data_IF_399905014099
#
_entry.id   IF_399905014099
#
_cell.length_a   1.000
_cell.length_b   1.000
_cell.length_c   1.000
_cell.angle_alpha   90.00
_cell.angle_beta   90.00
_cell.angle_gamma   90.00
#
_symmetry.space_group_name_H-M   'P 1'
#
loop_
_entity.id
_entity.type
_entity.pdbx_description
1 polymer ?
#
# COMPACT_ATOMS: atom_id res chain seq x y z
N UNK A 1 26.71 -60.41 50.94
CA UNK A 1 27.32 -58.65 50.21
C UNK A 1 27.47 -58.61 49.07
N UNK A 2 26.55 -58.94 48.14
CA UNK A 2 26.87 -58.49 46.97
C UNK A 2 25.65 -57.18 46.45
N UNK A 3 25.68 -56.74 47.09
CA UNK A 3 24.46 -56.07 46.71
C UNK A 3 24.84 -54.04 45.87
N UNK A 4 26.04 -53.81 45.89
CA UNK A 4 27.03 -52.93 45.23
C UNK A 4 26.89 -52.42 43.59
N UNK A 5 27.41 -53.95 43.17
CA UNK A 5 27.72 -54.15 41.75
C UNK A 5 26.19 -53.34 40.69
N UNK A 6 25.03 -54.41 41.39
CA UNK A 6 23.91 -54.22 40.18
C UNK A 6 23.29 -53.10 40.24
N UNK A 7 23.32 -51.96 41.87
CA UNK A 7 23.23 -50.66 41.79
C UNK A 7 23.83 -49.54 41.24
N UNK A 8 24.97 -49.70 41.17
CA UNK A 8 25.88 -49.08 40.34
C UNK A 8 25.69 -48.98 38.98
N UNK A 9 25.34 -50.21 38.96
CA UNK A 9 24.67 -50.10 36.80
C UNK A 9 23.46 -49.91 36.70
N UNK A 10 22.22 -49.79 37.95
CA UNK A 10 21.30 -48.78 37.15
C UNK A 10 21.52 -47.21 37.32
N UNK A 11 22.53 -46.62 38.71
CA UNK A 11 22.80 -45.15 38.30
C UNK A 11 23.50 -44.83 36.96
N UNK A 12 24.23 -45.72 36.52
CA UNK A 12 25.15 -46.17 34.89
C UNK A 12 24.11 -45.43 34.00
N UNK A 13 23.27 -46.51 33.85
CA UNK A 13 22.08 -46.48 32.58
C UNK A 13 21.24 -45.32 33.34
N UNK A 14 20.99 -45.11 34.00
CA UNK A 14 19.71 -44.06 34.20
C UNK A 14 20.44 -42.84 34.09
N UNK A 15 22.16 -42.25 34.05
CA UNK A 15 22.67 -41.17 33.70
C UNK A 15 22.22 -41.09 32.16
N UNK A 16 23.03 -42.44 31.63
CA UNK A 16 22.96 -42.23 30.34
C UNK A 16 21.46 -42.27 29.49
N UNK A 17 20.26 -42.66 29.75
CA UNK A 17 19.08 -42.32 29.85
C UNK A 17 18.73 -40.77 29.48
N UNK A 18 19.29 -40.35 30.83
CA UNK A 18 18.89 -38.97 31.07
C UNK A 18 19.83 -38.31 29.85
N UNK A 19 20.97 -38.51 29.45
CA UNK A 19 21.40 -37.75 28.71
C UNK A 19 21.25 -37.65 27.49
N UNK A 20 20.84 -39.04 26.91
CA UNK A 20 19.61 -39.12 25.92
C UNK A 20 18.84 -38.27 26.21
N UNK A 21 17.91 -38.26 26.53
CA UNK A 21 16.93 -37.47 26.58
C UNK A 21 16.68 -35.94 26.27
N UNK A 22 18.05 -35.60 27.40
CA UNK A 22 18.31 -34.26 27.42
C UNK A 22 18.70 -33.60 25.71
N UNK A 23 19.79 -34.68 25.77
CA UNK A 23 20.09 -34.33 24.05
C UNK A 23 19.12 -34.30 23.04
N UNK A 24 18.53 -35.41 22.51
CA UNK A 24 17.06 -35.50 22.04
C UNK A 24 15.84 -34.13 22.01
N UNK A 25 15.93 -33.58 23.52
CA UNK A 25 15.11 -32.46 23.77
C UNK A 25 15.38 -31.35 23.56
N UNK A 26 16.81 -31.18 23.69
CA UNK A 26 17.73 -29.67 23.02
C UNK A 26 17.76 -30.07 22.08
N UNK A 27 17.54 -31.04 21.17
CA UNK A 27 17.78 -30.82 19.38
C UNK A 27 16.28 -30.79 18.78
N UNK A 28 15.16 -31.46 19.29
CA UNK A 28 13.91 -30.85 19.36
C UNK A 28 13.63 -29.14 19.32
N UNK A 29 14.40 -29.00 20.73
CA UNK A 29 13.43 -27.22 20.89
C UNK A 29 14.97 -26.69 19.73
N UNK A 30 15.68 -26.81 19.51
CA UNK A 30 16.91 -26.03 19.03
C UNK A 30 16.33 -25.80 17.37
N UNK A 31 16.60 -27.23 16.88
CA UNK A 31 16.10 -27.19 15.43
C UNK A 31 15.03 -27.39 14.73
N UNK A 32 13.58 -27.40 16.00
CA UNK A 32 12.67 -26.96 15.40
C UNK A 32 11.38 -26.24 15.95
N UNK A 33 11.59 -26.18 17.41
CA UNK A 33 10.57 -25.56 17.88
C UNK A 33 11.18 -23.87 18.31
N UNK A 34 12.50 -23.91 18.61
CA UNK A 34 12.80 -22.31 18.36
C UNK A 34 12.82 -21.52 17.21
N UNK A 35 13.69 -22.28 15.65
CA UNK A 35 13.02 -21.51 14.64
C UNK A 35 11.06 -21.00 14.41
N UNK A 36 10.13 -22.07 14.42
CA UNK A 36 9.04 -21.82 14.10
C UNK A 36 8.40 -20.49 15.10
N UNK A 37 8.71 -20.49 16.94
CA UNK A 37 8.24 -19.77 17.57
C UNK A 37 9.09 -18.24 17.18
N UNK A 38 10.28 -18.16 16.86
CA UNK A 38 10.85 -16.89 16.40
C UNK A 38 10.15 -16.46 15.13
N UNK A 39 9.89 -17.38 14.21
CA UNK A 39 8.98 -16.90 13.18
C UNK A 39 7.33 -15.95 13.57
N UNK A 40 6.77 -17.19 14.68
CA UNK A 40 5.30 -16.55 14.86
C UNK A 40 5.93 -15.09 15.63
N UNK A 41 6.67 -15.47 16.77
CA UNK A 41 7.23 -13.94 16.94
C UNK A 41 6.93 -12.66 16.19
N UNK A 42 7.97 -13.04 15.38
CA UNK A 42 8.41 -11.89 14.87
C UNK A 42 6.92 -11.44 13.70
N UNK A 43 6.50 -12.47 13.31
CA UNK A 43 5.34 -12.31 12.46
C UNK A 43 4.04 -11.37 12.76
N UNK A 44 4.16 -11.69 14.23
CA UNK A 44 3.07 -11.00 15.30
C UNK A 44 3.53 -9.72 15.62
N UNK A 45 4.81 -9.75 15.84
CA UNK A 45 5.45 -7.91 16.12
C UNK A 45 5.42 -7.29 15.06
N UNK A 46 5.57 -7.89 13.57
CA UNK A 46 5.52 -7.06 12.34
C UNK A 46 3.94 -6.55 12.26
N UNK A 47 3.61 -7.80 12.53
CA UNK A 47 2.12 -7.30 12.23
C UNK A 47 1.30 -6.09 13.28
N UNK A 48 1.87 -6.29 14.28
CA UNK A 48 1.39 -5.15 15.45
C UNK A 48 2.27 -3.80 15.24
N UNK A 49 3.04 -3.65 14.40
CA UNK A 49 4.21 -2.63 14.04
C UNK A 49 3.47 -1.86 12.64
N UNK A 50 3.40 -3.22 11.80
CA UNK A 50 2.33 -1.90 10.76
C UNK A 50 1.17 -1.77 11.11
N UNK A 51 0.47 -2.09 11.85
CA UNK A 51 -0.78 -1.59 12.46
C UNK A 51 -0.67 -0.84 13.22
N UNK A 52 0.07 -0.26 13.86
CA UNK A 52 0.15 0.99 14.72
C UNK A 52 1.19 1.74 13.84
N UNK A 53 1.73 1.86 13.02
CA UNK A 53 2.21 2.81 11.96
C UNK A 53 1.43 3.05 11.21
N UNK A 54 0.90 2.47 10.73
CA UNK A 54 0.00 2.31 9.59
C UNK A 54 0.71 2.26 8.05
N UNK A 55 1.77 2.45 8.47
CA UNK A 55 2.97 2.44 6.67
C UNK A 55 3.24 1.21 6.17
N UNK A 56 3.22 0.92 5.22
CA UNK A 56 3.56 -0.57 4.83
C UNK A 56 5.08 -0.57 4.98
N UNK A 57 5.24 -1.83 5.08
CA UNK A 57 6.97 -1.77 5.17
C UNK A 57 7.31 -1.94 3.54
N UNK A 58 8.43 -1.41 3.66
CA UNK A 58 9.63 -1.44 2.14
C UNK A 58 9.51 -3.13 1.68
N UNK A 59 9.60 -4.11 2.39
CA UNK A 59 9.76 -5.73 2.35
C UNK A 59 8.73 -6.10 1.41
N UNK A 60 7.41 -5.30 2.04
CA UNK A 60 5.55 -5.78 1.21
C UNK A 60 5.64 -4.70 -0.09
N UNK A 61 6.66 -3.81 -0.36
CA UNK A 61 6.57 -3.48 -1.92
C UNK A 61 6.95 -4.12 -2.25
N UNK A 62 6.82 -4.04 -4.38
CA UNK A 62 7.52 -4.14 -5.10
C UNK A 62 7.62 -2.08 -5.63
N UNK A 63 8.88 -2.15 -5.70
CA UNK A 63 9.90 -1.35 -6.42
C UNK A 63 10.82 -1.48 -7.52
N UNK A 64 10.78 -0.37 -7.94
CA UNK A 64 11.49 -0.31 -9.53
C UNK A 64 12.40 1.29 -9.48
N UNK A 65 13.54 0.92 -10.27
CA UNK A 65 14.32 2.50 -10.49
C UNK A 65 13.76 2.85 -12.11
N UNK A 66 13.35 4.05 -12.03
CA UNK A 66 13.39 4.57 -13.78
C UNK A 66 12.97 5.92 -13.54
N UNK A 67 14.28 6.09 -14.67
CA UNK A 67 14.71 7.65 -14.50
C UNK A 67 15.57 8.49 -13.47
N UNK A 68 16.35 7.52 -12.71
CA UNK A 68 16.79 7.94 -11.21
C UNK A 68 15.69 8.15 -10.19
N UNK A 69 14.63 7.48 -10.25
CA UNK A 69 13.87 7.68 -9.24
C UNK A 69 12.92 6.59 -8.90
N UNK A 70 12.77 6.22 -7.26
CA UNK A 70 12.04 5.47 -7.13
C UNK A 70 10.15 4.99 -7.22
N UNK A 71 10.18 4.16 -7.77
CA UNK A 71 8.69 4.19 -8.24
C UNK A 71 8.17 2.61 -7.67
N UNK A 72 7.29 2.62 -7.00
CA UNK A 72 6.50 1.56 -6.37
C UNK A 72 4.94 1.25 -6.99
N UNK A 73 5.54 0.00 -7.39
CA UNK A 73 4.42 -0.77 -8.90
C UNK A 73 3.72 -1.52 -8.01
N UNK A 74 3.74 -2.05 -7.14
CA UNK A 74 2.45 -3.49 -6.34
C UNK A 74 3.19 -3.47 -5.04
N UNK A 75 2.87 -5.02 -4.47
CA UNK A 75 2.79 -5.57 -3.68
C UNK A 75 3.83 -6.84 -3.63
N UNK A 76 4.83 -7.27 -2.99
CA UNK A 76 5.58 -8.50 -2.72
C UNK A 76 4.67 -9.49 -2.71
N UNK A 77 5.60 -10.57 -3.29
CA UNK A 77 4.64 -12.16 -3.10
C UNK A 77 3.67 -12.34 -1.29
N UNK A 78 5.03 -11.81 -0.27
CA UNK A 78 5.34 -12.21 0.87
C UNK A 78 3.97 -11.41 1.61
N UNK A 79 3.49 -9.97 0.58
CA UNK A 79 2.03 -9.43 1.70
C UNK A 79 1.05 -10.39 1.15
N UNK A 80 0.96 -11.66 0.09
CA UNK A 80 0.02 -12.31 0.03
C UNK A 80 -0.03 -13.69 0.89
N UNK A 81 -1.56 -14.79 0.83
CA UNK A 81 -1.67 -15.80 1.46
C UNK A 81 -2.33 -16.10 0.53
N UNK A 82 -1.91 -17.42 -0.08
CA UNK A 82 -2.97 -18.26 -0.99
C UNK A 82 -2.98 -17.63 -2.56
N UNK A 83 -2.51 -16.67 -3.05
CA UNK A 83 -2.89 -15.62 -3.82
C UNK A 83 -3.94 -14.45 -3.85
N UNK A 84 -4.37 -14.50 -2.36
CA UNK A 84 -5.05 -13.22 -1.54
C UNK A 84 -4.15 -12.41 -0.68
N UNK A 85 -4.69 -10.65 -1.21
CA UNK A 85 -3.45 -9.94 -0.57
C UNK A 85 -3.94 -9.78 1.28
N UNK A 86 -3.01 -10.07 2.18
CA UNK A 86 -3.14 -10.22 3.63
C UNK A 86 -4.37 -9.20 4.21
N UNK A 87 -5.61 -8.97 5.18
CA UNK A 87 -6.45 -7.99 5.51
C UNK A 87 -5.27 -6.68 5.30
N UNK A 88 -4.16 -6.99 6.18
CA UNK A 88 -4.15 -5.12 6.68
C UNK A 88 -3.67 -4.63 5.71
N UNK A 89 -2.99 -5.53 4.37
CA UNK A 89 -2.90 -4.68 3.24
C UNK A 89 -3.72 -4.43 2.28
N UNK A 90 -5.19 -4.39 2.63
CA UNK A 90 -6.01 -3.96 1.77
C UNK A 90 -6.27 -2.41 2.01
N UNK A 91 -5.33 -1.68 2.71
CA UNK A 91 -5.00 -0.33 3.21
C UNK A 91 -3.59 0.03 2.88
N UNK A 92 -3.21 0.89 2.42
CA UNK A 92 -1.90 1.01 2.38
C UNK A 92 -1.51 2.23 2.65
N UNK A 93 -0.74 2.89 3.36
CA UNK A 93 0.07 3.90 3.15
C UNK A 93 1.75 3.75 3.00
N UNK A 94 1.94 4.62 2.03
CA UNK A 94 3.28 4.31 1.45
C UNK A 94 4.15 5.02 2.16
N UNK A 95 5.68 4.45 2.57
CA UNK A 95 6.25 4.97 3.47
C UNK A 95 7.21 6.34 2.15
N UNK A 96 7.62 6.94 3.12
CA UNK A 96 8.25 8.34 3.09
C UNK A 96 9.80 7.83 1.93
N UNK A 97 10.07 6.76 2.45
CA UNK A 97 11.55 6.29 1.54
C UNK A 97 10.94 4.59 1.45
N UNK A 98 12.29 3.90 0.38
CA UNK A 98 12.95 2.83 0.24
C UNK A 98 13.78 2.83 -0.29
N UNK A 99 14.38 1.65 0.11
CA UNK A 99 16.19 1.02 0.21
C UNK A 99 16.57 2.37 0.07
N UNK A 100 16.52 3.56 1.55
CA UNK A 100 17.18 4.98 1.98
C UNK A 100 16.68 5.82 1.14
N UNK A 101 15.84 6.08 -0.09
CA UNK A 101 16.00 6.89 -0.73
C UNK A 101 14.55 6.99 -0.89
N UNK A 102 13.62 8.59 -0.92
CA UNK A 102 12.63 9.08 -1.29
C UNK A 102 12.01 8.38 -2.58
N UNK A 103 10.79 7.94 -1.72
CA UNK A 103 9.54 7.38 -2.63
C UNK A 103 8.83 8.58 -3.59
N UNK A 104 9.11 9.10 -4.56
CA UNK A 104 8.79 10.12 -5.29
C UNK A 104 7.83 9.62 -6.61
N UNK A 105 7.53 8.36 -6.97
CA UNK A 105 6.44 7.97 -7.91
C UNK A 105 5.39 6.60 -7.56
N UNK A 106 4.60 7.13 -7.61
CA UNK A 106 3.58 5.48 -7.81
C UNK A 106 2.78 4.85 -9.12
N UNK A 107 3.56 4.26 -9.16
CA UNK A 107 3.33 3.66 -10.36
C UNK A 107 2.48 2.37 -10.71
N UNK A 108 0.76 2.72 -11.18
CA UNK A 108 0.32 1.86 -11.51
C UNK A 108 0.29 1.17 -12.80
N UNK A 109 1.07 1.54 -13.82
CA UNK A 109 1.43 0.86 -14.95
C UNK A 109 2.18 -0.29 -14.80
N UNK A 110 1.74 -1.54 -15.16
CA UNK A 110 1.62 -2.56 -14.65
C UNK A 110 2.88 -3.09 -16.07
N UNK A 111 3.86 -2.90 -16.22
CA UNK A 111 5.26 -3.50 -16.76
C UNK A 111 5.05 -5.07 -16.91
N UNK A 112 4.71 -5.68 -17.88
CA UNK A 112 3.79 -6.60 -18.39
C UNK A 112 5.52 -7.37 -18.47
N UNK A 113 5.94 -8.36 -17.61
CA UNK A 113 7.08 -9.01 -17.60
C UNK A 113 7.31 -9.71 -16.45
N UNK A 114 6.97 -10.90 -16.00
CA UNK A 114 7.37 -12.02 -14.74
C UNK A 114 6.38 -12.00 -13.56
N UNK A 115 5.40 -12.19 -14.07
CA UNK A 115 4.50 -12.05 -12.66
C UNK A 115 4.17 -11.00 -11.58
N UNK A 116 4.64 -9.75 -11.94
CA UNK A 116 4.36 -8.51 -11.21
C UNK A 116 2.61 -8.42 -10.82
N UNK A 117 2.83 -8.73 -9.12
CA UNK A 117 1.26 -8.74 -8.81
C UNK A 117 1.79 -6.73 -8.28
N UNK A 118 0.72 -6.04 -9.58
CA UNK A 118 0.65 -4.86 -9.09
C UNK A 118 0.10 -4.57 -7.91
N UNK A 119 -1.32 -4.14 -7.40
CA UNK A 119 -1.87 -3.80 -6.25
C UNK A 119 -3.37 -4.53 -6.28
N UNK A 120 -2.69 -5.99 -6.73
CA UNK A 120 -3.90 -6.87 -6.75
C UNK A 120 -4.77 -6.64 -5.02
N UNK A 121 -6.24 -6.34 -5.31
CA UNK A 121 -6.55 -7.17 -3.63
C UNK A 121 -6.74 -5.64 -2.77
N UNK A 122 -5.54 -4.59 -3.11
CA UNK A 122 -5.53 -2.94 -2.04
C UNK A 122 -6.75 -2.83 -2.60
N UNK A 123 -7.60 -1.96 -1.17
CA UNK A 123 -8.42 -1.09 -2.16
C UNK A 123 -8.59 0.08 -1.48
N UNK A 124 -7.42 0.39 -0.93
CA UNK A 124 -7.02 2.25 -0.46
C UNK A 124 -5.67 2.21 -0.86
N UNK A 125 -5.45 3.20 -0.86
CA UNK A 125 -3.76 4.19 -0.94
C UNK A 125 -3.49 4.97 -0.34
N UNK A 126 -3.00 5.41 0.35
CA UNK A 126 -2.74 6.56 0.93
C UNK A 126 -1.07 7.04 0.56
N UNK A 127 -1.04 8.34 -0.34
CA UNK A 127 0.96 8.63 -0.45
C UNK A 127 0.97 9.56 0.68
N UNK A 128 2.34 9.32 0.42
CA UNK A 128 3.54 9.78 1.80
C UNK A 128 3.70 11.79 0.80
N UNK A 129 5.07 12.32 1.50
CA UNK A 129 5.12 13.48 1.49
C UNK A 129 5.99 13.57 0.45
N UNK A 130 7.04 13.09 0.24
CA UNK A 130 7.77 13.07 -0.83
C UNK A 130 7.31 12.46 -2.16
N UNK A 131 5.91 12.33 -2.38
CA UNK A 131 5.59 11.59 -3.59
C UNK A 131 5.20 12.62 -4.57
N UNK A 132 5.66 12.63 -5.86
CA UNK A 132 5.85 13.93 -6.39
C UNK A 132 5.07 13.76 -7.78
N UNK A 133 4.92 12.56 -7.98
CA UNK A 133 3.98 11.85 -9.41
C UNK A 133 3.66 10.61 -9.10
N UNK A 134 2.16 10.47 -9.92
CA UNK A 134 1.36 9.30 -9.81
C UNK A 134 1.38 9.25 -11.09
N UNK A 135 1.61 7.50 -11.81
CA UNK A 135 1.01 7.45 -13.18
C UNK A 135 0.00 7.21 -13.35
N UNK A 136 -1.18 7.06 -14.63
CA UNK A 136 -1.75 6.89 -14.67
C UNK A 136 -2.86 5.37 -14.00
N UNK A 137 -3.66 5.47 -13.21
CA UNK A 137 -4.35 4.43 -13.01
C UNK A 137 -5.27 3.36 -13.98
N UNK A 138 -5.11 3.95 -15.39
CA UNK A 138 -5.42 3.04 -16.59
C UNK A 138 -4.52 1.60 -16.75
N UNK A 139 -6.13 0.65 -16.21
CA UNK A 139 -6.19 -0.83 -16.81
C UNK A 139 -5.15 -1.72 -15.38
N UNK A 140 -5.95 -2.58 -15.01
CA UNK A 140 -5.53 -3.67 -14.19
C UNK A 140 -5.23 -3.79 -12.61
N UNK A 141 -6.07 -2.39 -11.81
CA UNK A 141 -6.38 -2.57 -10.62
C UNK A 141 -7.54 -2.39 -9.91
N UNK A 142 -8.03 -3.19 -10.63
CA UNK A 142 -10.01 -3.46 -10.08
C UNK A 142 -10.34 -3.55 -8.56
N UNK A 143 -9.28 -3.73 -7.80
CA UNK A 143 -9.32 -3.52 -6.52
C UNK A 143 -9.57 -2.26 -5.98
N UNK A 144 -8.54 -0.83 -6.39
CA UNK A 144 -8.36 -0.05 -5.70
C UNK A 144 -10.07 0.83 -5.90
N UNK A 145 -10.32 1.58 -4.94
CA UNK A 145 -11.22 2.16 -4.71
C UNK A 145 -11.08 3.53 -4.32
N UNK A 146 -10.13 3.46 -3.56
CA UNK A 146 -9.68 4.99 -3.01
C UNK A 146 -8.18 5.27 -3.15
N UNK A 147 -7.91 6.52 -3.46
CA UNK A 147 -6.66 6.86 -3.12
C UNK A 147 -6.49 8.33 -3.33
N UNK A 148 -5.83 8.58 -1.56
CA UNK A 148 -5.55 10.00 -1.13
C UNK A 148 -4.21 9.97 -1.18
N UNK A 149 -4.56 11.47 -1.87
CA UNK A 149 -2.93 11.99 -2.24
C UNK A 149 -2.60 13.26 -1.77
N UNK A 150 -3.52 13.68 -0.65
CA UNK A 150 -3.78 14.55 0.13
C UNK A 150 -2.59 15.22 1.17
N UNK A 151 -1.33 14.44 1.49
CA UNK A 151 -0.30 14.99 1.99
C UNK A 151 0.89 14.68 1.00
N UNK A 152 0.63 14.46 -0.24
CA UNK A 152 1.42 14.59 -1.21
C UNK A 152 1.83 16.21 -1.76
N UNK A 153 3.14 15.69 -2.41
CA UNK A 153 3.68 16.87 -3.57
C UNK A 153 3.47 16.92 -5.01
N UNK A 154 2.39 16.17 -5.22
CA UNK A 154 2.05 15.57 -6.73
C UNK A 154 0.89 17.38 -7.09
N UNK A 155 1.79 17.73 -8.31
CA UNK A 155 1.36 19.09 -9.16
C UNK A 155 0.23 18.63 -10.29
N UNK A 156 0.29 17.57 -10.95
CA UNK A 156 -0.45 17.26 -11.80
C UNK A 156 -0.89 15.74 -12.07
N UNK A 157 -1.60 15.00 -12.61
CA UNK A 157 -1.34 13.93 -13.40
C UNK A 157 -1.31 13.25 -14.80
N UNK A 158 -1.84 11.98 -15.20
CA UNK A 158 -1.46 12.13 -16.47
C UNK A 158 -2.91 12.67 -16.90
N UNK A 159 -3.18 13.05 -18.38
CA UNK A 159 -4.60 12.89 -18.65
C UNK A 159 -5.35 11.39 -18.65
N UNK A 160 -6.16 11.66 -18.65
CA UNK A 160 -7.03 10.14 -18.79
C UNK A 160 -7.16 9.82 -17.13
N UNK A 161 -6.49 10.18 -16.04
CA UNK A 161 -6.10 9.77 -14.67
C UNK A 161 -6.99 8.63 -14.75
N UNK A 162 -8.71 8.88 -14.21
CA UNK A 162 -9.40 7.94 -13.88
C UNK A 162 -10.06 6.91 -14.41
N UNK A 163 -9.74 7.38 -16.47
CA UNK A 163 -10.54 6.72 -16.99
C UNK A 163 -10.25 4.89 -16.66
N UNK A 164 -11.26 4.01 -17.38
CA UNK A 164 -11.46 2.62 -17.00
C UNK A 164 -10.95 1.90 -15.69
N UNK A 165 -10.66 2.97 -14.35
CA UNK A 165 -10.45 2.71 -13.00
C UNK A 165 -11.70 2.23 -12.44
N UNK A 166 -11.70 1.41 -11.06
CA UNK A 166 -12.61 1.21 -10.50
C UNK A 166 -12.88 2.05 -9.13
N UNK A 167 -11.96 3.53 -9.48
CA UNK A 167 -11.93 4.33 -8.27
C UNK A 167 -13.28 4.89 -7.84
N UNK A 168 -13.92 5.16 -6.55
CA UNK A 168 -14.79 5.67 -6.05
C UNK A 168 -14.22 6.78 -5.73
N UNK A 169 -13.02 7.00 -4.74
CA UNK A 169 -13.13 8.11 -4.18
C UNK A 169 -11.47 8.69 -4.77
N UNK A 170 -11.16 9.96 -4.95
CA UNK A 170 -9.90 10.84 -4.68
C UNK A 170 -9.84 11.96 -4.05
N UNK A 171 -8.72 12.07 -3.45
CA UNK A 171 -8.13 13.03 -2.79
C UNK A 171 -7.37 13.78 -3.11
N UNK A 172 -7.10 14.75 -3.99
CA UNK A 172 -5.37 15.74 -4.58
C UNK A 172 -4.98 16.78 -3.38
N UNK A 173 -3.99 16.33 -3.05
CA UNK A 173 -2.92 16.90 -1.84
C UNK A 173 -2.90 19.00 -2.69
N UNK A 174 -2.70 19.84 -1.61
CA UNK A 174 -2.46 21.29 -1.53
C UNK A 174 -1.64 21.70 -2.62
N UNK A 175 -0.81 20.70 -2.89
CA UNK A 175 0.22 21.03 -4.43
C UNK A 175 -0.03 20.52 -5.68
N UNK A 176 -1.71 20.61 -5.49
CA UNK A 176 -2.30 19.99 -7.05
C UNK A 176 -2.35 21.62 -8.02
N UNK A 177 -1.98 21.79 -8.56
CA UNK A 177 -1.89 22.86 -9.91
C UNK A 177 -2.77 22.43 -11.11
N UNK A 178 -2.58 21.48 -11.60
CA UNK A 178 -3.15 21.28 -13.06
C UNK A 178 -4.12 20.34 -13.43
N UNK A 179 -5.14 20.66 -13.76
CA UNK A 179 -6.54 19.38 -14.06
C UNK A 179 -6.58 19.20 -15.81
N UNK A 180 -5.53 18.27 -15.69
CA UNK A 180 -4.83 17.62 -17.47
C UNK A 180 -6.59 17.45 -17.57
N UNK A 181 -6.53 17.04 -19.23
CA UNK A 181 -7.79 16.53 -20.18
C UNK A 181 -8.10 15.16 -19.48
N UNK A 182 -10.00 14.68 -19.31
CA UNK A 182 -10.24 14.12 -19.11
C UNK A 182 -9.92 13.36 -17.91
N UNK A 183 -9.53 14.05 -16.97
CA UNK A 183 -8.99 13.54 -15.56
C UNK A 183 -10.02 12.81 -14.94
N UNK A 184 -11.56 13.23 -15.10
CA UNK A 184 -12.02 12.47 -13.70
C UNK A 184 -13.20 11.48 -14.53
N UNK A 185 -12.59 10.60 -15.93
CA UNK A 185 -13.21 9.63 -16.89
C UNK A 185 -13.63 8.51 -16.26
N UNK A 186 -13.53 8.72 -14.60
CA UNK A 186 -13.96 6.85 -14.16
C UNK A 186 -15.39 6.94 -14.02
N UNK A 187 -15.75 5.97 -14.82
CA UNK A 187 -17.80 5.00 -14.48
C UNK A 187 -17.77 5.26 -12.80
N UNK A 188 -16.76 4.66 -11.87
CA UNK A 188 -17.13 3.87 -10.86
C UNK A 188 -16.96 5.41 -9.58
N UNK A 189 -15.99 6.38 -10.09
CA UNK A 189 -16.25 7.55 -9.40
C UNK A 189 -17.69 8.26 -8.78
N UNK A 190 -17.78 8.59 -7.60
CA UNK A 190 -18.42 9.16 -6.64
C UNK A 190 -17.85 10.02 -5.73
N UNK A 191 -16.55 10.73 -5.75
CA UNK A 191 -16.31 11.70 -4.92
C UNK A 191 -14.86 12.05 -5.30
N UNK A 192 -14.75 13.47 -5.58
CA UNK A 192 -13.57 14.49 -5.63
C UNK A 192 -13.36 15.06 -4.28
N UNK A 193 -11.91 15.00 -3.97
CA UNK A 193 -11.95 16.54 -2.57
C UNK A 193 -10.52 17.08 -3.35
N UNK A 194 -10.60 18.31 -3.38
CA UNK A 194 -9.10 19.06 -3.37
C UNK A 194 -8.99 19.52 -2.27
N UNK A 195 -7.38 19.40 -1.48
CA UNK A 195 -7.12 20.38 -0.44
C UNK A 195 -6.40 21.35 -0.46
N UNK A 196 -6.13 22.10 -1.90
CA UNK A 196 -5.61 23.41 -1.95
C UNK A 196 -6.14 24.57 -1.75
N UNK A 197 -4.98 25.07 -0.88
CA UNK A 197 -5.44 26.87 -0.81
C UNK A 197 -4.87 27.91 -1.21
N UNK A 198 -4.85 27.56 -2.69
CA UNK A 198 -4.45 28.07 -3.97
C UNK A 198 -5.00 27.46 -4.74
N UNK A 199 -5.45 28.74 -6.38
CA UNK A 199 -6.10 28.60 -7.34
C UNK A 199 -5.52 27.59 -8.04
N UNK A 200 -5.86 27.28 -8.78
CA UNK A 200 -5.02 26.01 -9.89
C UNK A 200 -4.11 26.86 -10.95
N UNK A 201 -2.92 26.38 -11.25
CA UNK A 201 -2.29 27.47 -12.56
C UNK A 201 -3.04 27.07 -13.89
N UNK A 202 -3.37 26.00 -13.91
CA UNK A 202 -4.14 25.53 -15.27
C UNK A 202 -5.00 24.63 -15.32
N UNK A 203 -6.23 24.79 -15.58
CA UNK A 203 -7.29 23.84 -16.35
C UNK A 203 -7.78 23.56 -17.49
N UNK A 204 -7.74 22.27 -17.71
CA UNK A 204 -7.71 22.04 -19.24
C UNK A 204 -8.82 22.59 -19.57
N UNK A 205 -9.60 22.74 -20.20
CA UNK A 205 -11.00 23.17 -20.97
C UNK A 205 -11.89 21.76 -21.16
N UNK A 206 -11.31 20.78 -21.31
CA UNK A 206 -12.11 19.64 -21.16
C UNK A 206 -11.56 18.77 -20.24
N UNK A 207 -10.77 19.11 -18.76
CA UNK A 207 -10.78 18.43 -17.67
C UNK A 207 -11.77 17.74 -17.11
N UNK A 208 -12.91 17.98 -17.02
CA UNK A 208 -14.54 17.66 -17.20
C UNK A 208 -15.25 16.97 -17.98
N UNK A 209 -14.28 16.77 -19.07
CA UNK A 209 -15.20 15.79 -19.89
C UNK A 209 -15.69 14.41 -20.19
N UNK A 210 -16.38 14.11 -20.35
CA UNK A 210 -16.62 12.31 -20.56
C UNK A 210 -17.21 12.07 -18.45
N UNK A 211 -17.26 13.00 -17.79
CA UNK A 211 -17.27 12.33 -16.62
C UNK A 211 -18.46 11.97 -16.22
N UNK A 212 -18.65 11.13 -14.97
CA UNK A 212 -20.16 10.83 -14.70
C UNK A 212 -20.74 11.66 -13.42
N UNK A 213 -22.84 12.06 -13.98
CA UNK A 213 -23.19 13.22 -13.57
C UNK A 213 -22.92 12.63 -11.77
N UNK A 214 -22.76 11.48 -11.36
CA UNK A 214 -23.25 11.42 -9.66
C UNK A 214 -22.05 11.52 -8.70
N UNK A 215 -21.14 12.64 -9.15
CA UNK A 215 -20.06 12.85 -8.31
C UNK A 215 -20.73 14.05 -7.74
N UNK A 216 -19.85 13.94 -6.11
CA UNK A 216 -19.98 14.88 -4.63
C UNK A 216 -18.17 15.48 -5.13
N UNK A 217 -17.93 16.87 -5.29
CA UNK A 217 -16.88 17.76 -5.42
C UNK A 217 -16.84 17.97 -3.78
N UNK A 218 -15.56 18.19 -3.24
CA UNK A 218 -15.30 18.90 -2.05
C UNK A 218 -14.18 19.78 -2.42
N UNK A 219 -14.57 20.83 -2.15
CA UNK A 219 -13.06 22.00 -2.82
C UNK A 219 -12.89 22.52 -1.79
N UNK A 220 -11.88 23.38 -1.66
CA UNK A 220 -11.78 24.87 -0.55
C UNK A 220 -12.43 25.66 -1.64
N UNK A 221 -12.62 26.71 -0.62
CA UNK A 221 -13.40 28.28 -0.55
C UNK A 221 -12.70 29.11 -2.22
N UNK A 222 -11.18 28.85 -1.93
CA UNK A 222 -10.76 29.49 -3.02
C UNK A 222 -10.39 28.83 -4.74
N UNK A 223 -11.28 27.83 -4.26
CA UNK A 223 -11.45 27.21 -5.87
C UNK A 223 -12.56 27.60 -6.57
N UNK A 224 -13.55 27.60 -5.62
CA UNK A 224 -14.94 28.48 -6.31
C UNK A 224 -14.79 29.10 -7.62
N UNK A 225 -13.89 30.33 -7.63
CA UNK A 225 -13.97 30.77 -8.91
C UNK A 225 -13.99 30.21 -10.09
N UNK A 226 -12.93 29.42 -10.34
CA UNK A 226 -12.48 28.46 -11.43
C UNK A 226 -13.43 26.93 -11.57
N UNK A 227 -14.00 27.07 -10.18
CA UNK A 227 -14.80 25.29 -10.21
C UNK A 227 -16.34 25.89 -10.58
N UNK A 228 -16.91 27.19 -10.77
CA UNK A 228 -18.37 27.22 -11.01
C UNK A 228 -18.64 27.31 -11.98
N UNK A 229 -17.77 26.91 -13.32
CA UNK A 229 -18.34 26.64 -14.65
C UNK A 229 -18.68 25.01 -14.89
N UNK A 230 -18.43 24.42 -14.13
CA UNK A 230 -18.62 22.99 -14.12
C UNK A 230 -19.26 22.46 -13.33
N UNK A 231 -19.75 22.81 -12.17
CA UNK A 231 -20.86 22.62 -11.22
C UNK A 231 -22.37 21.98 -11.83
N UNK A 232 -22.63 22.47 -12.92
CA UNK A 232 -23.96 21.80 -13.93
C UNK A 232 -23.70 20.30 -14.36
N UNK A 233 -22.14 19.94 -14.28
CA UNK A 233 -21.65 18.48 -14.52
C UNK A 233 -21.44 17.51 -13.59
N UNK A 234 -21.58 18.19 -12.18
CA UNK A 234 -21.48 17.36 -11.13
C UNK A 234 -22.98 17.39 -10.07
N UNK A 235 -22.93 16.34 -9.09
CA UNK A 235 -24.08 16.07 -8.27
C UNK A 235 -24.32 17.22 -7.42
N UNK A 236 -23.31 17.40 -6.95
CA UNK A 236 -23.35 18.32 -5.69
C UNK A 236 -21.74 18.60 -5.47
N UNK A 237 -22.07 20.13 -5.42
CA UNK A 237 -20.40 20.48 -4.79
C UNK A 237 -20.55 21.20 -3.50
N UNK A 238 -19.59 21.04 -2.51
CA UNK A 238 -19.45 21.52 -1.27
C UNK A 238 -18.30 21.93 -1.10
N UNK A 239 -18.47 23.57 -0.96
CA UNK A 239 -16.93 24.42 -0.92
C UNK A 239 -17.06 24.42 0.21
N UNK A 240 -15.76 24.51 1.57
CA UNK A 240 -15.40 24.66 2.53
C UNK A 240 -14.50 25.35 2.99
#
# INVERSE_FOLDING_TARGET
MTNGTSQGLFVVVAIVIFGIFTLTSYLLFKDNLKPTLANIFTDGLEQADSYLSGVIKEKYLTWRVFDNEINVTGLSEIAYKNGVVRPQFKTIILPETVNGEDLKVLNFNNFNNNGHKGFIGVEKIVGNSSLQGVASLATGEESIKELDLSKTKVESVFQYFTKDSHLKKVTFGKHMKKLSYGIFQGKYLEEITFTNTTEFEDINSRAFYGMNTNITLNAPKELEGQLKPYENKLKVVHYY
#
